data_IF_914471570253
#
_entry.id   IF_914471570253
#
_cell.length_a   1.000
_cell.length_b   1.000
_cell.length_c   1.000
_cell.angle_alpha   90.00
_cell.angle_beta   90.00
_cell.angle_gamma   90.00
#
_symmetry.space_group_name_H-M   'P 1'
#
loop_
_entity.id
_entity.type
_entity.pdbx_description
1 polymer ?
#
# COMPACT_ATOMS: atom_id res chain seq x y z
N UNK A 1 -2.96 3.52 -1.03
CA UNK A 1 -3.41 2.27 -0.44
C UNK A 1 -4.35 0.93 -1.30
N UNK A 2 -3.27 -0.12 -0.74
CA UNK A 2 -3.21 -0.97 -2.62
C UNK A 2 -4.66 -1.64 -2.14
N UNK A 3 -5.26 -1.54 -3.49
CA UNK A 3 -6.19 -1.78 -4.44
C UNK A 3 -6.69 -4.05 -3.49
N UNK A 4 -5.88 -4.41 -3.71
CA UNK A 4 -5.33 -5.73 -2.99
C UNK A 4 -6.30 -5.79 -1.29
N UNK A 5 -6.16 -4.75 -0.64
CA UNK A 5 -7.43 -4.53 0.69
C UNK A 5 -8.51 -4.38 1.09
N UNK A 6 -8.75 -3.58 -0.65
CA UNK A 6 -10.16 -2.72 -0.43
C UNK A 6 -11.23 -4.23 -0.89
N UNK A 7 -10.79 -5.38 -1.54
CA UNK A 7 -11.53 -6.75 -1.98
C UNK A 7 -11.34 -7.88 -0.66
N UNK A 8 -10.82 -7.36 -0.14
CA UNK A 8 -10.42 -8.26 1.06
C UNK A 8 -11.71 -8.48 2.13
N UNK A 9 -11.95 -7.09 2.34
CA UNK A 9 -12.46 -6.71 3.62
C UNK A 9 -13.79 -6.90 3.65
N UNK A 10 -14.89 -7.38 2.67
CA UNK A 10 -16.27 -7.45 2.61
C UNK A 10 -16.20 -9.40 2.28
N UNK A 11 -15.21 -9.73 1.76
CA UNK A 11 -15.54 -11.24 1.51
C UNK A 11 -14.80 -11.41 2.58
N UNK A 12 -14.20 -11.03 3.45
CA UNK A 12 -13.00 -11.40 4.96
C UNK A 12 -14.35 -10.93 6.00
N UNK A 13 -15.23 -10.12 5.98
CA UNK A 13 -16.25 -9.62 7.02
C UNK A 13 -17.34 -10.89 6.66
N UNK A 14 -17.66 -11.75 5.78
CA UNK A 14 -18.73 -12.49 5.69
C UNK A 14 -18.33 -14.02 5.91
N UNK A 15 -17.05 -14.19 5.60
CA UNK A 15 -16.42 -15.24 5.97
C UNK A 15 -16.15 -14.97 7.56
N UNK A 16 -15.59 -14.23 8.29
CA UNK A 16 -16.07 -14.14 9.61
C UNK A 16 -17.12 -14.28 10.18
N UNK A 17 -18.18 -13.81 9.75
CA UNK A 17 -19.70 -14.13 9.72
C UNK A 17 -20.02 -15.73 9.42
N UNK A 18 -19.75 -16.57 8.73
CA UNK A 18 -20.11 -17.62 8.49
C UNK A 18 -19.34 -18.80 9.92
N UNK A 19 -17.85 -18.18 10.04
CA UNK A 19 -17.34 -19.07 11.11
C UNK A 19 -17.70 -18.99 12.43
N UNK A 20 -18.58 -17.70 12.78
CA UNK A 20 -19.10 -17.24 14.26
C UNK A 20 -20.33 -18.19 13.83
N UNK A 21 -20.93 -18.19 13.44
CA UNK A 21 -22.26 -19.00 13.10
C UNK A 21 -21.89 -20.73 13.24
N UNK A 22 -20.56 -21.41 12.97
CA UNK A 22 -20.51 -22.75 13.25
C UNK A 22 -19.44 -22.94 13.62
N UNK A 23 -18.84 -22.12 14.13
CA UNK A 23 -17.80 -22.88 15.38
C UNK A 23 -17.82 -22.35 16.71
N UNK A 24 -18.94 -21.02 17.14
CA UNK A 24 -18.70 -20.67 18.55
C UNK A 24 -20.56 -20.48 18.91
N UNK A 25 -20.12 -21.37 19.91
CA UNK A 25 -21.50 -21.45 20.55
C UNK A 25 -22.29 -20.05 21.42
N UNK A 26 -24.09 -19.99 20.88
CA UNK A 26 -23.95 -18.94 21.58
C UNK A 26 -24.59 -19.00 22.59
N UNK A 27 -24.64 -19.62 23.68
CA UNK A 27 -24.60 -19.96 24.96
C UNK A 27 -23.49 -18.98 25.69
N UNK A 28 -22.43 -18.92 25.82
CA UNK A 28 -21.52 -18.18 25.95
C UNK A 28 -22.15 -16.67 26.23
N UNK A 29 -22.65 -15.98 27.73
CA UNK A 29 -22.66 -14.66 27.83
C UNK A 29 -21.45 -13.66 26.85
N UNK A 30 -20.39 -13.58 27.14
CA UNK A 30 -19.45 -13.38 26.69
C UNK A 30 -17.72 -14.12 25.76
N UNK A 31 -17.56 -13.27 25.03
CA UNK A 31 -16.32 -14.02 24.30
C UNK A 31 -15.07 -14.58 25.44
N UNK A 32 -14.97 -13.82 26.32
CA UNK A 32 -13.99 -14.18 27.58
C UNK A 32 -13.83 -15.35 27.87
N UNK A 33 -15.45 -15.62 28.08
CA UNK A 33 -16.15 -16.61 28.73
C UNK A 33 -15.46 -18.25 27.53
N UNK A 34 -15.60 -17.93 26.37
CA UNK A 34 -15.41 -19.03 25.50
C UNK A 34 -13.91 -19.93 25.92
N UNK A 35 -14.11 -20.81 25.75
CA UNK A 35 -12.87 -21.84 26.23
C UNK A 35 -11.61 -21.57 25.27
N UNK A 36 -10.87 -21.32 25.80
CA UNK A 36 -9.28 -21.50 25.05
C UNK A 36 -9.22 -22.51 23.16
N UNK A 37 -9.55 -23.98 23.41
CA UNK A 37 -9.63 -24.72 22.42
C UNK A 37 -10.21 -24.85 21.53
N UNK A 38 -11.69 -23.61 21.84
CA UNK A 38 -12.60 -23.00 20.71
C UNK A 38 -11.93 -22.24 20.05
N UNK A 39 -11.30 -21.06 20.99
CA UNK A 39 -10.83 -20.29 20.54
C UNK A 39 -9.46 -20.50 19.22
N UNK A 40 -8.77 -20.95 19.32
CA UNK A 40 -7.94 -22.11 19.10
C UNK A 40 -8.38 -22.30 17.10
N UNK A 41 -9.21 -23.15 17.52
CA UNK A 41 -9.99 -23.83 16.50
C UNK A 41 -10.61 -22.67 15.75
N UNK A 42 -11.42 -21.61 15.99
CA UNK A 42 -11.73 -20.40 15.53
C UNK A 42 -10.82 -19.54 14.86
N UNK A 43 -9.57 -19.48 15.40
CA UNK A 43 -8.30 -18.49 15.19
C UNK A 43 -7.51 -19.66 13.32
N UNK A 44 -7.42 -21.18 13.74
CA UNK A 44 -7.25 -22.00 12.80
C UNK A 44 -7.70 -21.57 11.69
N UNK A 45 -9.65 -22.01 11.99
CA UNK A 45 -10.51 -21.64 10.89
C UNK A 45 -10.28 -20.15 10.23
N UNK A 46 -10.18 -18.76 10.85
CA UNK A 46 -9.92 -17.59 9.96
C UNK A 46 -8.85 -17.52 9.24
N UNK A 47 -7.31 -18.05 9.82
CA UNK A 47 -6.33 -18.34 9.07
C UNK A 47 -6.65 -19.23 7.36
N UNK A 48 -6.90 -20.41 7.22
CA UNK A 48 -7.58 -21.04 6.46
C UNK A 48 -8.70 -20.86 5.78
N UNK A 49 -9.60 -19.75 6.15
CA UNK A 49 -11.14 -19.29 5.33
C UNK A 49 -10.71 -17.94 4.44
N UNK A 50 -8.88 -17.02 4.53
CA UNK A 50 -9.14 -16.49 3.73
C UNK A 50 -8.23 -16.89 2.56
N UNK A 51 -8.80 -16.06 1.62
CA UNK A 51 -8.20 -16.25 0.03
C UNK A 51 -6.98 -15.81 0.16
N UNK A 52 -6.66 -15.26 1.36
CA UNK A 52 -4.78 -14.74 0.81
C UNK A 52 -3.90 -16.07 2.63
N UNK A 53 -4.33 -17.17 2.16
CA UNK A 53 -3.00 -18.27 2.71
C UNK A 53 -1.73 -18.15 1.98
N UNK A 54 -0.73 -17.64 2.46
CA UNK A 54 0.65 -17.63 1.93
C UNK A 54 0.71 -16.64 1.33
N UNK A 55 0.43 -15.59 0.28
CA UNK A 55 0.73 -14.43 -0.12
C UNK A 55 1.01 -13.28 0.84
N UNK A 56 -0.06 -13.29 2.29
CA UNK A 56 -0.09 -12.33 2.89
C UNK A 56 0.33 -12.35 4.52
N UNK A 57 0.32 -13.39 4.74
CA UNK A 57 0.62 -14.27 6.14
C UNK A 57 0.56 -13.64 7.33
N UNK A 58 -0.81 -13.85 7.77
CA UNK A 58 -1.47 -12.79 8.81
C UNK A 58 -0.60 -13.44 9.88
N UNK A 59 0.72 -12.54 10.47
CA UNK A 59 1.69 -12.98 11.19
C UNK A 59 0.56 -13.02 12.66
N UNK A 60 1.33 -14.13 13.57
CA UNK A 60 0.48 -14.71 14.86
C UNK A 60 0.22 -13.14 15.59
N UNK A 61 1.29 -12.15 15.22
CA UNK A 61 0.94 -10.85 15.24
C UNK A 61 -0.55 -10.27 15.50
N UNK A 62 -1.28 -10.63 14.84
CA UNK A 62 -2.20 -9.78 14.41
C UNK A 62 -3.51 -10.92 15.08
N UNK A 63 -3.37 -12.04 15.51
CA UNK A 63 -3.92 -13.03 16.25
C UNK A 63 -5.24 -12.06 16.87
N UNK A 64 -4.72 -11.64 18.10
CA UNK A 64 -5.31 -10.24 19.01
C UNK A 64 -6.64 -9.71 18.33
N UNK A 65 -5.98 -8.85 17.22
CA UNK A 65 -6.87 -8.25 16.58
C UNK A 65 -7.83 -8.81 15.61
N UNK A 66 -8.15 -10.05 15.03
CA UNK A 66 -9.04 -10.77 14.33
C UNK A 66 -9.60 -11.45 15.41
N UNK A 67 -9.61 -12.13 16.30
CA UNK A 67 -10.21 -12.61 17.44
C UNK A 67 -11.16 -11.37 17.70
N UNK A 68 -10.69 -10.09 18.05
CA UNK A 68 -11.45 -9.18 18.35
C UNK A 68 -12.75 -8.85 17.01
N UNK A 69 -12.42 -8.49 16.31
CA UNK A 69 -13.13 -8.61 14.95
C UNK A 69 -14.11 -9.85 15.01
N UNK A 70 -13.98 -11.03 15.05
CA UNK A 70 -14.73 -12.59 14.87
C UNK A 70 -15.60 -12.06 16.55
N UNK A 71 -14.96 -11.58 17.30
CA UNK A 71 -16.22 -11.74 18.66
C UNK A 71 -17.32 -10.38 18.54
N UNK A 72 -16.87 -9.89 17.45
CA UNK A 72 -17.93 -8.73 17.24
C UNK A 72 -18.82 -9.35 16.06
N UNK A 73 -18.59 -9.96 15.05
CA UNK A 73 -19.56 -11.03 14.31
C UNK A 73 -20.02 -11.56 15.07
N UNK A 74 -19.21 -12.33 15.91
CA UNK A 74 -20.37 -13.87 16.93
C UNK A 74 -21.36 -12.51 17.48
N UNK A 75 -21.25 -12.01 18.48
CA UNK A 75 -21.71 -10.81 18.97
C UNK A 75 -23.11 -10.14 17.84
N UNK A 76 -22.80 -9.45 16.81
CA UNK A 76 -24.15 -9.22 15.68
C UNK A 76 -25.12 -10.96 15.37
N UNK A 77 -24.32 -11.83 15.15
CA UNK A 77 -25.17 -12.96 15.03
C UNK A 77 -25.88 -12.96 15.94
N UNK A 78 -25.73 -13.30 17.28
CA UNK A 78 -26.54 -13.43 18.62
C UNK A 78 -27.86 -12.22 18.26
N UNK A 79 -27.03 -10.96 17.99
CA UNK A 79 -28.03 -9.56 17.99
C UNK A 79 -29.52 -10.36 16.81
N UNK A 80 -28.63 -10.89 15.70
CA UNK A 80 -30.15 -10.81 14.96
C UNK A 80 -30.67 -12.38 14.90
N UNK A 81 -30.77 -13.38 15.79
CA UNK A 81 -30.77 -14.06 16.62
C UNK A 81 -32.13 -13.96 17.36
N UNK A 82 -31.63 -12.87 18.08
CA UNK A 82 -32.46 -12.04 19.03
C UNK A 82 -33.68 -11.65 18.54
N UNK A 83 -33.34 -10.44 17.95
CA UNK A 83 -34.36 -9.98 17.22
C UNK A 83 -35.18 -10.51 16.33
N UNK A 84 -34.99 -11.48 15.49
CA UNK A 84 -36.11 -12.37 14.55
C UNK A 84 -36.59 -13.37 15.33
N UNK A 85 -35.71 -13.99 16.28
CA UNK A 85 -36.70 -15.39 17.22
C UNK A 85 -36.71 -15.34 18.34
N UNK A 86 -35.75 -14.51 19.38
CA UNK A 86 -36.18 -14.57 20.50
C UNK A 86 -37.46 -13.26 21.33
N UNK A 87 -36.79 -11.98 20.40
CA UNK A 87 -38.18 -10.62 20.69
C UNK A 87 -39.66 -11.26 20.38
N UNK A 88 -39.93 -12.00 19.32
CA UNK A 88 -41.19 -12.47 18.84
C UNK A 88 -41.77 -12.70 19.88
N UNK A 89 -41.33 -13.39 20.42
CA UNK A 89 -42.79 -14.37 21.56
C UNK A 89 -42.24 -13.93 23.17
N UNK A 90 -43.68 -13.62 23.36
CA UNK A 90 -43.40 -13.30 25.00
C UNK A 90 -43.21 -14.21 26.19
N UNK A 91 -43.24 -15.45 26.01
CA UNK A 91 -43.27 -16.53 27.04
C UNK A 91 -41.78 -17.26 26.23
N UNK A 92 -40.81 -17.65 27.56
CA UNK A 92 -39.83 -18.70 27.68
C UNK A 92 -40.06 -19.76 26.96
N UNK A 93 -40.69 -20.56 27.23
CA UNK A 93 -41.11 -21.83 26.66
C UNK A 93 -41.54 -21.98 25.20
N UNK A 94 -42.22 -20.61 24.48
CA UNK A 94 -42.39 -20.46 23.82
C UNK A 94 -41.33 -20.08 22.37
N UNK A 95 -40.50 -19.65 23.14
CA UNK A 95 -38.99 -19.06 22.61
C UNK A 95 -38.20 -20.31 22.78
N UNK A 96 -38.03 -21.54 23.30
CA UNK A 96 -37.94 -22.73 23.41
C UNK A 96 -38.11 -23.45 22.29
N UNK A 97 -39.53 -23.65 21.76
CA UNK A 97 -40.05 -24.19 21.31
C UNK A 97 -39.46 -24.08 19.09
N UNK A 98 -39.47 -22.67 19.20
CA UNK A 98 -38.92 -22.15 18.23
C UNK A 98 -37.89 -21.63 18.12
N UNK A 99 -36.82 -22.83 18.30
CA UNK A 99 -35.61 -22.99 17.58
C UNK A 99 -35.61 -22.56 16.19
N UNK A 100 -34.51 -21.63 16.19
CA UNK A 100 -33.75 -21.03 14.90
C UNK A 100 -33.46 -22.77 13.48
N UNK A 101 -33.45 -22.46 12.51
CA UNK A 101 -33.20 -23.23 11.75
C UNK A 101 -31.50 -23.33 11.86
N UNK A 102 -30.70 -24.17 11.91
CA UNK A 102 -29.02 -24.09 11.81
C UNK A 102 -28.61 -23.79 13.27
N UNK A 103 -28.97 -23.48 14.03
CA UNK A 103 -29.10 -23.70 15.31
C UNK A 103 -29.41 -24.83 16.63
N UNK A 104 -28.28 -25.20 17.21
CA UNK A 104 -28.00 -26.54 18.43
C UNK A 104 -29.48 -26.32 19.10
N UNK A 105 -30.11 -27.32 19.27
CA UNK A 105 -31.70 -26.90 20.82
C UNK A 105 -30.86 -26.81 22.02
N UNK A 106 -29.88 -27.33 22.18
CA UNK A 106 -29.21 -27.28 23.58
C UNK A 106 -28.26 -25.93 23.36
N UNK A 107 -28.19 -25.68 22.33
CA UNK A 107 -27.22 -23.99 22.71
C UNK A 107 -28.95 -22.95 22.31
N UNK A 108 -29.29 -23.28 21.87
CA UNK A 108 -30.85 -22.29 21.95
C UNK A 108 -31.29 -22.63 23.35
N UNK A 109 -32.07 -23.41 23.81
CA UNK A 109 -32.34 -23.36 25.37
C UNK A 109 -31.65 -22.62 26.61
N UNK A 110 -30.44 -23.07 26.31
CA UNK A 110 -29.23 -22.17 27.14
C UNK A 110 -29.31 -20.62 26.94
N UNK A 111 -29.42 -20.32 25.67
CA UNK A 111 -29.36 -18.91 25.02
C UNK A 111 -30.63 -18.07 25.77
N UNK A 112 -31.91 -18.65 25.59
CA UNK A 112 -32.99 -18.09 26.01
C UNK A 112 -33.10 -18.23 27.65
N UNK A 113 -32.40 -19.09 28.22
CA UNK A 113 -32.07 -19.04 29.76
C UNK A 113 -31.16 -18.00 30.03
N UNK A 114 -29.95 -17.59 29.58
CA UNK A 114 -29.43 -16.48 29.54
C UNK A 114 -29.75 -14.91 29.80
N UNK A 115 -30.92 -14.83 28.32
CA UNK A 115 -31.46 -13.62 28.07
C UNK A 115 -32.49 -13.33 28.48
N UNK A 116 -33.09 -14.38 29.46
CA UNK A 116 -34.37 -14.20 30.42
C UNK A 116 -33.96 -13.48 31.72
N UNK A 117 -32.38 -13.90 31.97
CA UNK A 117 -31.91 -12.79 33.47
C UNK A 117 -31.87 -11.65 33.43
N UNK A 118 -32.78 -11.30 34.82
CA UNK A 118 -32.90 -9.62 34.87
C UNK A 118 -31.38 -8.91 34.27
N UNK A 119 -30.81 -9.12 34.97
CA UNK A 119 -29.00 -8.78 34.93
C UNK A 119 -28.91 -8.17 33.05
N UNK A 120 -29.28 -9.00 32.54
CA UNK A 120 -29.29 -8.65 31.04
C UNK A 120 -30.23 -8.26 29.96
N UNK A 121 -31.66 -8.25 30.91
CA UNK A 121 -32.72 -7.32 30.47
C UNK A 121 -32.28 -5.85 31.00
N UNK A 122 -31.65 -5.92 32.40
CA UNK A 122 -31.63 -4.69 32.48
C UNK A 122 -30.26 -3.64 31.73
N UNK A 123 -29.15 -4.63 31.03
CA UNK A 123 -28.22 -3.85 30.31
C UNK A 123 -28.56 -3.87 28.88
N UNK A 124 -29.53 -4.61 28.57
CA UNK A 124 -30.56 -4.28 27.05
C UNK A 124 -31.20 -3.21 27.17
N UNK A 125 -31.98 -2.60 27.77
CA UNK A 125 -32.67 -1.59 28.13
C UNK A 125 -31.76 -0.34 28.25
N UNK A 126 -31.20 -0.05 28.91
CA UNK A 126 -29.29 0.92 28.88
C UNK A 126 -29.12 0.63 27.74
N UNK A 127 -28.41 -0.31 27.06
CA UNK A 127 -27.92 -0.22 25.69
C UNK A 127 -29.15 0.46 24.78
N UNK A 128 -29.92 0.16 24.63
CA UNK A 128 -31.70 0.49 24.06
C UNK A 128 -31.19 2.03 23.62
N UNK A 129 -31.78 2.63 24.93
CA UNK A 129 -31.71 4.14 25.53
C UNK A 129 -30.75 5.11 25.22
N UNK A 130 -29.06 4.43 25.66
CA UNK A 130 -27.62 5.06 25.21
C UNK A 130 -27.73 5.01 23.55
N UNK A 131 -28.56 4.18 22.59
CA UNK A 131 -28.20 3.89 21.18
C UNK A 131 -29.73 5.28 20.37
N UNK A 132 -30.08 5.31 21.69
CA UNK A 132 -31.17 6.20 20.84
C UNK A 132 -30.77 7.62 21.27
N UNK A 133 -30.20 7.81 22.45
CA UNK A 133 -29.61 9.14 22.54
C UNK A 133 -28.26 9.99 21.55
N UNK A 134 -27.57 8.95 21.27
CA UNK A 134 -26.14 8.91 20.17
C UNK A 134 -26.51 9.65 19.12
N UNK A 135 -26.17 10.93 19.25
CA UNK A 135 -26.15 12.24 18.14
C UNK A 135 -25.16 11.95 17.24
N UNK A 136 -23.92 11.61 17.32
CA UNK A 136 -23.25 11.19 16.28
C UNK A 136 -23.03 10.12 15.70
N UNK A 137 -23.74 9.36 15.10
CA UNK A 137 -23.55 8.24 13.91
C UNK A 137 -22.99 8.22 12.73
N UNK A 138 -21.64 7.61 12.53
CA UNK A 138 -21.05 7.51 11.28
C UNK A 138 -22.37 7.48 10.07
N UNK A 139 -21.91 7.99 8.84
CA UNK A 139 -23.11 7.67 7.68
C UNK A 139 -22.26 7.29 6.20
N UNK A 140 -21.34 6.70 6.78
CA UNK A 140 -20.61 6.36 5.58
C UNK A 140 -20.97 5.27 5.12
N UNK A 141 -21.52 4.72 5.37
CA UNK A 141 -22.40 3.47 5.47
C UNK A 141 -21.33 1.98 5.63
N UNK A 142 -21.60 0.83 4.28
CA UNK A 142 -20.42 0.12 3.96
C UNK A 142 -19.10 0.28 3.66
N UNK A 143 -18.58 1.87 3.26
CA UNK A 143 -17.55 2.40 2.62
C UNK A 143 -17.07 2.10 4.20
N UNK A 144 -17.66 2.65 5.50
CA UNK A 144 -16.40 3.02 6.57
C UNK A 144 -15.51 3.93 6.29
N UNK A 145 -14.90 4.26 7.56
CA UNK A 145 -14.12 5.61 8.14
C UNK A 145 -13.02 5.35 6.81
N UNK A 146 -11.89 4.42 7.26
CA UNK A 146 -10.99 4.65 6.67
C UNK A 146 -10.80 4.45 5.25
N UNK A 147 -12.16 4.03 4.12
CA UNK A 147 -11.72 4.33 3.12
C UNK A 147 -12.47 6.12 2.47
N UNK A 148 -13.70 6.38 3.59
CA UNK A 148 -13.60 7.60 3.19
C UNK A 148 -12.38 8.70 3.46
N UNK A 149 -12.01 8.70 4.41
CA UNK A 149 -10.70 9.09 4.95
C UNK A 149 -9.55 9.66 3.60
N UNK A 150 -9.58 7.93 3.67
CA UNK A 150 -8.44 7.26 1.93
C UNK A 150 -9.17 8.23 0.74
N UNK A 151 -10.07 8.66 0.42
CA UNK A 151 -10.73 8.93 -1.15
C UNK A 151 -10.53 10.53 -0.60
N UNK A 152 -11.03 11.17 0.45
CA UNK A 152 -10.73 12.57 1.09
C UNK A 152 -9.19 12.82 0.06
N UNK A 153 -8.22 12.27 1.23
CA UNK A 153 -7.07 12.62 0.69
C UNK A 153 -6.43 12.13 -0.91
N UNK A 154 -7.17 11.68 -1.62
CA UNK A 154 -6.93 11.15 -2.80
C UNK A 154 -7.71 12.67 -3.82
N UNK A 155 -9.23 12.77 -3.19
CA UNK A 155 -9.30 14.14 -3.98
C UNK A 155 -8.64 15.52 -3.41
N UNK A 156 -7.93 15.60 -2.55
CA UNK A 156 -7.13 16.77 -2.03
C UNK A 156 -5.63 16.34 -1.25
N UNK A 157 -5.00 16.28 -2.47
CA UNK A 157 -3.39 15.75 -2.26
C UNK A 157 -2.62 16.41 -1.65
N UNK A 158 -3.05 17.75 -1.63
CA UNK A 158 -1.85 18.88 -1.16
C UNK A 158 -2.26 19.36 0.07
N UNK A 159 -4.08 18.74 0.35
CA UNK A 159 -4.07 19.35 1.57
C UNK A 159 -3.83 18.39 2.96
N UNK A 160 -3.48 19.33 4.16
CA UNK A 160 -3.17 17.65 5.24
C UNK A 160 -4.92 17.59 5.71
N UNK A 161 -5.28 16.37 5.89
CA UNK A 161 -6.74 15.82 5.94
C UNK A 161 -6.49 15.65 7.76
N UNK A 162 -6.99 16.70 8.68
CA UNK A 162 -7.40 17.23 9.81
C UNK A 162 -7.82 15.93 10.67
N UNK A 163 -8.54 16.47 11.80
CA UNK A 163 -9.58 15.30 12.74
C UNK A 163 -11.03 15.60 11.97
N UNK A 164 -11.13 17.26 11.89
CA UNK A 164 -11.89 17.95 11.59
C UNK A 164 -13.01 17.48 10.11
N UNK A 165 -11.78 17.61 9.38
CA UNK A 165 -12.09 17.41 8.06
C UNK A 165 -12.99 15.89 7.21
N UNK A 166 -12.01 15.06 8.44
CA UNK A 166 -12.35 13.82 8.69
C UNK A 166 -13.75 13.63 9.42
N UNK A 167 -14.15 13.74 10.31
CA UNK A 167 -15.70 14.06 11.21
C UNK A 167 -16.54 14.20 10.07
N UNK A 168 -16.08 15.87 9.56
CA UNK A 168 -17.13 15.90 8.09
C UNK A 168 -17.67 15.36 7.62
N UNK A 169 -16.57 14.64 6.94
CA UNK A 169 -16.81 13.52 5.86
C UNK A 169 -17.21 12.15 5.99
N UNK A 170 -17.20 11.89 7.59
CA UNK A 170 -17.48 10.80 8.30
C UNK A 170 -19.33 10.76 8.63
N UNK A 171 -19.19 11.74 8.84
CA UNK A 171 -20.51 12.18 9.69
C UNK A 171 -21.81 12.86 7.98
N UNK A 172 -21.07 13.02 7.14
CA UNK A 172 -22.05 13.43 5.90
C UNK A 172 -23.25 12.37 5.60
N UNK A 173 -24.24 12.34 4.87
CA UNK A 173 -24.34 11.22 4.25
C UNK A 173 -24.47 11.27 3.00
N UNK A 174 -24.66 10.67 1.92
CA UNK A 174 -24.99 10.72 0.14
C UNK A 174 -25.48 11.85 0.04
N UNK A 175 -26.65 11.84 0.32
CA UNK A 175 -27.78 13.39 -0.06
C UNK A 175 -27.26 14.45 0.80
N UNK A 176 -25.93 14.31 1.11
CA UNK A 176 -25.48 15.39 2.05
C UNK A 176 -26.31 16.04 3.64
N UNK A 177 -27.19 15.14 3.83
CA UNK A 177 -27.76 15.62 5.05
C UNK A 177 -27.48 15.42 6.01
N UNK A 178 -27.06 15.85 6.96
CA UNK A 178 -26.38 14.89 8.33
C UNK A 178 -27.50 14.73 9.30
N UNK A 179 -27.40 13.70 10.70
CA UNK A 179 -27.78 13.51 11.38
C UNK A 179 -28.23 14.48 12.63
N UNK A 180 -26.94 15.45 12.75
CA UNK A 180 -27.81 16.42 13.81
C UNK A 180 -27.05 17.95 13.06
N UNK A 181 -27.75 18.29 11.98
CA UNK A 181 -27.60 19.12 11.38
C UNK A 181 -27.14 20.56 12.15
N UNK A 182 -27.84 20.95 13.61
CA UNK A 182 -27.71 21.61 14.24
C UNK A 182 -25.81 21.99 14.54
N UNK A 183 -25.56 20.56 14.50
CA UNK A 183 -23.95 20.69 15.33
C UNK A 183 -23.08 21.04 13.89
N UNK A 184 -23.75 20.34 12.63
CA UNK A 184 -22.54 20.89 11.74
C UNK A 184 -22.41 22.08 10.84
N UNK A 185 -23.88 22.52 11.52
CA UNK A 185 -23.96 24.00 11.20
C UNK A 185 -23.00 24.88 12.32
N UNK A 186 -23.08 25.04 13.48
CA UNK A 186 -21.84 25.14 14.33
C UNK A 186 -20.40 24.94 13.88
N UNK A 187 -20.39 23.74 13.35
CA UNK A 187 -18.71 23.33 12.86
C UNK A 187 -18.70 24.20 11.80
N UNK A 188 -19.21 24.14 11.29
CA UNK A 188 -19.26 24.89 9.96
C UNK A 188 -18.80 26.52 10.09
N UNK A 189 -19.89 27.11 10.81
CA UNK A 189 -19.24 28.83 11.25
C UNK A 189 -17.90 28.89 11.99
N UNK A 190 -17.57 27.54 12.84
CA UNK A 190 -16.24 28.27 13.17
C UNK A 190 -15.37 27.99 12.18
N UNK A 191 -15.22 27.55 11.45
CA UNK A 191 -14.29 27.10 10.21
C UNK A 191 -14.45 28.52 9.56
N UNK A 192 -15.97 28.85 8.85
CA UNK A 192 -16.09 30.40 8.41
C UNK A 192 -15.46 31.78 9.00
N UNK A 193 -15.68 31.51 9.92
CA UNK A 193 -14.90 32.38 11.12
C UNK A 193 -13.42 32.61 11.30
N UNK A 194 -12.93 31.28 11.31
CA UNK A 194 -11.40 30.83 11.40
C UNK A 194 -11.00 29.64 10.80
N UNK A 195 -10.62 29.66 9.50
CA UNK A 195 -9.76 28.91 8.38
C UNK A 195 -8.97 27.85 9.46
N UNK A 196 -8.10 28.57 9.97
CA UNK A 196 -7.17 28.23 10.75
C UNK A 196 -7.21 27.05 11.65
N UNK A 197 -8.47 26.87 12.45
CA UNK A 197 -9.12 26.51 13.56
C UNK A 197 -9.47 24.88 13.05
N UNK A 198 -9.33 24.34 12.12
CA UNK A 198 -9.34 23.36 11.27
C UNK A 198 -8.00 22.66 11.82
N UNK A 199 -6.80 23.40 12.23
CA UNK A 199 -5.55 22.38 12.36
C UNK A 199 -5.37 22.82 13.83
N UNK A 200 -6.03 23.14 14.44
CA UNK A 200 -5.92 23.19 15.97
C UNK A 200 -5.70 21.60 16.71
N UNK A 201 -5.62 22.31 18.07
CA UNK A 201 -5.13 20.36 18.84
C UNK A 201 -6.50 19.97 18.64
N UNK A 202 -6.49 18.63 19.50
CA UNK A 202 -7.72 17.70 19.40
C UNK A 202 -8.50 18.39 20.38
N UNK A 203 -8.11 19.17 21.58
CA UNK A 203 -8.65 19.84 22.34
C UNK A 203 -8.99 20.80 22.02
N UNK A 204 -9.17 21.99 21.10
CA UNK A 204 -9.34 22.66 21.24
C UNK A 204 -10.23 22.99 18.92
N UNK A 205 -10.07 22.00 18.94
CA UNK A 205 -10.45 21.98 17.09
C UNK A 205 -11.86 22.46 17.62
N UNK A 206 -12.76 22.65 16.13
CA UNK A 206 -14.14 22.60 15.86
C UNK A 206 -15.02 21.68 16.51
N UNK A 207 -14.21 20.45 16.18
CA UNK A 207 -15.02 19.16 16.97
C UNK A 207 -15.01 19.48 18.09
N UNK A 208 -14.35 19.59 19.07
CA UNK A 208 -14.41 19.80 20.46
C UNK A 208 -14.92 20.78 21.09
N UNK A 209 -14.69 22.26 20.31
CA UNK A 209 -15.84 23.36 20.96
C UNK A 209 -17.18 22.77 20.79
N UNK A 210 -17.38 21.78 19.53
CA UNK A 210 -19.16 21.87 19.61
C UNK A 210 -19.48 20.67 20.33
N UNK A 211 -18.63 19.84 20.48
CA UNK A 211 -19.33 18.34 20.54
C UNK A 211 -18.68 18.15 22.24
N UNK A 212 -17.77 19.41 22.48
CA UNK A 212 -17.07 18.88 23.96
C UNK A 212 -15.89 18.16 23.51
N UNK A 213 -14.83 17.75 25.08
CA UNK A 213 -13.87 17.59 24.91
C UNK A 213 -13.66 16.34 24.89
N UNK A 214 -13.13 15.50 24.15
CA UNK A 214 -12.76 14.10 23.88
C UNK A 214 -12.58 12.91 25.19
N UNK A 215 -13.59 12.37 25.67
CA UNK A 215 -13.79 11.79 26.54
C UNK A 215 -12.87 10.14 26.66
N UNK A 216 -13.02 9.94 28.09
CA UNK A 216 -12.63 8.95 28.43
C UNK A 216 -11.44 8.07 27.63
N UNK A 217 -10.67 9.37 27.53
CA UNK A 217 -9.03 9.25 27.21
C UNK A 217 -9.11 8.77 25.03
N UNK A 218 -10.54 8.88 24.40
CA UNK A 218 -10.72 8.06 23.11
C UNK A 218 -10.83 9.73 22.35
N UNK A 219 -10.90 9.85 21.11
CA UNK A 219 -11.01 10.63 20.18
C UNK A 219 -11.94 10.34 19.67
N UNK A 220 -12.95 11.94 19.80
CA UNK A 220 -14.07 11.66 19.18
C UNK A 220 -14.12 11.87 17.37
N UNK A 221 -15.23 11.56 17.27
CA UNK A 221 -15.78 10.79 15.21
C UNK A 221 -14.71 9.67 14.83
N UNK A 222 -13.55 9.08 15.68
CA UNK A 222 -13.09 7.86 14.91
C UNK A 222 -13.37 6.87 15.67
N UNK A 223 -14.23 6.18 14.54
CA UNK A 223 -15.10 4.65 14.71
C UNK A 223 -14.49 4.12 15.38
N UNK A 224 -13.66 3.56 16.00
CA UNK A 224 -12.77 2.55 16.73
C UNK A 224 -12.22 2.45 18.04
N UNK A 225 -12.48 3.83 18.27
CA UNK A 225 -12.06 4.26 19.69
C UNK A 225 -10.54 4.60 20.05
N UNK A 226 -9.81 5.25 19.19
CA UNK A 226 -8.55 5.50 18.98
C UNK A 226 -8.33 5.86 20.31
N UNK A 227 -7.46 5.90 21.18
CA UNK A 227 -6.98 6.01 21.91
C UNK A 227 -5.89 7.53 21.90
N UNK A 228 -6.53 9.04 22.35
CA UNK A 228 -5.22 9.93 22.34
C UNK A 228 -3.99 9.59 22.50
N UNK A 229 -3.88 9.18 23.21
CA UNK A 229 -1.90 8.49 23.32
C UNK A 229 -1.68 7.23 22.29
N UNK A 230 -2.30 6.96 21.89
CA UNK A 230 -2.16 6.05 20.68
C UNK A 230 -1.95 6.70 19.33
N UNK A 231 -2.75 7.84 19.46
CA UNK A 231 -2.55 9.13 17.91
C UNK A 231 -1.24 9.70 18.36
N UNK A 232 -0.81 10.22 19.35
CA UNK A 232 0.28 10.79 19.89
C UNK A 232 1.75 10.12 19.84
N UNK A 233 1.55 8.92 20.54
CA UNK A 233 2.81 7.90 20.25
C UNK A 233 3.01 7.45 18.85
N UNK A 234 2.18 7.04 18.21
CA UNK A 234 2.08 6.74 16.72
C UNK A 234 2.59 7.78 15.45
N UNK A 235 2.03 8.69 16.11
CA UNK A 235 2.21 10.40 14.88
C UNK A 235 3.38 10.33 14.34
N UNK A 236 4.35 10.29 14.92
CA UNK A 236 5.72 10.11 14.18
C UNK A 236 6.42 9.61 13.57
N UNK A 237 6.28 8.61 13.93
CA UNK A 237 6.30 7.05 13.08
C UNK A 237 5.45 6.94 11.64
N UNK A 238 4.74 7.66 12.21
CA UNK A 238 3.04 7.21 11.02
C UNK A 238 4.20 8.91 9.70
N UNK A 239 4.03 9.47 10.20
CA UNK A 239 4.85 11.47 9.34
C UNK A 239 5.70 10.74 8.67
N UNK A 240 7.44 10.07 9.59
CA UNK A 240 8.27 9.09 9.06
C UNK A 240 7.94 8.28 7.89
N UNK A 241 6.52 7.40 8.19
CA UNK A 241 6.35 6.61 6.66
C UNK A 241 6.08 6.96 5.94
N UNK A 242 4.99 8.13 5.96
CA UNK A 242 4.53 8.69 4.45
C UNK A 242 5.40 9.49 3.93
N UNK A 243 6.57 10.31 4.49
CA UNK A 243 7.36 10.77 3.90
C UNK A 243 8.43 10.26 3.12
N UNK A 244 8.38 8.79 3.87
CA UNK A 244 9.35 7.64 2.98
C UNK A 244 8.34 7.53 1.82
N UNK A 245 6.94 7.01 2.24
CA UNK A 245 6.55 6.81 1.22
C UNK A 245 6.29 7.67 0.29
N UNK A 246 6.64 8.78 -0.12
CA UNK A 246 6.41 9.72 -0.67
C UNK A 246 7.47 10.19 -1.54
N UNK A 247 8.70 9.68 -0.45
CA UNK A 247 10.03 9.24 -1.60
C UNK A 247 10.34 8.40 -2.20
N UNK A 248 10.06 7.22 -1.78
CA UNK A 248 9.98 6.15 -2.80
C UNK A 248 9.28 5.87 -4.24
N UNK A 249 7.35 6.56 -3.86
CA UNK A 249 7.14 7.18 -5.02
C UNK A 249 7.40 8.25 -6.11
N UNK A 250 8.82 8.86 -5.86
CA UNK A 250 8.93 9.89 -6.14
C UNK A 250 10.29 9.20 -7.10
N UNK A 251 10.86 8.53 -5.92
CA UNK A 251 12.03 7.33 -7.07
C UNK A 251 11.35 6.63 -8.13
N UNK A 252 10.56 5.85 -7.63
CA UNK A 252 9.60 4.82 -9.00
C UNK A 252 9.39 5.94 -10.61
N UNK A 253 8.62 6.97 -9.80
CA UNK A 253 8.41 7.51 -11.16
C UNK A 253 10.33 7.88 -11.69
N UNK A 254 11.04 8.44 -11.20
CA UNK A 254 12.22 9.17 -11.96
C UNK A 254 12.33 7.45 -12.51
N UNK A 255 12.82 6.54 -11.43
CA UNK A 255 13.17 4.97 -12.36
C UNK A 255 12.45 4.87 -13.57
N UNK A 256 11.08 4.66 -13.67
CA UNK A 256 10.41 4.32 -14.72
C UNK A 256 10.47 5.44 -15.80
N UNK A 257 11.25 6.18 -15.54
CA UNK A 257 11.61 7.81 -16.68
C UNK A 257 12.88 7.11 -17.25
N UNK A 258 14.04 6.76 -16.65
CA UNK A 258 14.74 6.07 -17.24
C UNK A 258 15.08 4.80 -17.79
N UNK A 259 14.20 3.73 -17.24
CA UNK A 259 13.68 2.82 -17.98
C UNK A 259 13.49 3.49 -19.48
N UNK A 260 12.36 3.97 -19.90
CA UNK A 260 11.66 5.00 -20.90
C UNK A 260 12.98 5.05 -21.74
N UNK A 261 14.21 5.57 -21.01
CA UNK A 261 15.03 6.40 -21.84
C UNK A 261 15.94 5.63 -22.36
N UNK A 262 16.21 4.56 -21.68
CA UNK A 262 17.19 3.26 -22.04
C UNK A 262 16.62 2.47 -23.14
N UNK A 263 15.58 2.90 -22.96
CA UNK A 263 14.67 1.60 -23.97
C UNK A 263 14.74 2.50 -25.75
N UNK A 264 14.67 3.47 -25.35
CA UNK A 264 14.36 4.71 -26.70
C UNK A 264 16.06 4.45 -27.34
N UNK A 265 17.40 4.97 -26.24
CA UNK A 265 18.88 4.60 -26.63
C UNK A 265 19.08 3.50 -27.37
N UNK A 266 18.56 2.27 -26.23
CA UNK A 266 18.89 0.67 -27.23
C UNK A 266 18.30 0.71 -28.66
N UNK A 267 16.99 0.88 -28.65
CA UNK A 267 16.42 1.62 -30.17
C UNK A 267 17.07 2.12 -31.02
N UNK A 268 17.73 3.47 -30.82
CA UNK A 268 18.98 4.31 -31.90
C UNK A 268 20.12 3.21 -31.64
N UNK A 269 20.44 2.64 -31.01
CA UNK A 269 21.77 1.58 -31.44
C UNK A 269 21.48 0.76 -31.85
N UNK A 270 20.60 0.19 -31.91
CA UNK A 270 20.39 -1.14 -33.04
C UNK A 270 20.00 -0.53 -34.33
N UNK A 271 19.17 0.72 -34.49
CA UNK A 271 19.27 1.41 -36.01
C UNK A 271 20.41 2.11 -36.68
N UNK A 272 21.61 2.21 -35.63
CA UNK A 272 23.44 2.71 -36.24
C UNK A 272 24.04 1.63 -36.20
N UNK A 273 23.52 0.56 -35.62
CA UNK A 273 23.83 -0.63 -35.88
C UNK A 273 23.48 -1.04 -37.19
N UNK A 274 21.93 -1.48 -37.92
CA UNK A 274 21.69 -1.70 -38.59
C UNK A 274 22.53 -0.92 -39.95
N UNK A 275 22.65 0.27 -40.10
CA UNK A 275 22.95 1.77 -41.21
C UNK A 275 24.19 1.15 -41.48
N UNK A 276 25.23 0.45 -40.34
CA UNK A 276 26.91 0.54 -40.19
C UNK A 276 26.52 -0.83 -40.78
N UNK A 277 26.11 -2.25 -40.64
CA UNK A 277 25.77 -3.51 -41.33
C UNK A 277 25.78 -3.51 -42.70
N UNK A 278 24.71 -2.14 -42.62
CA UNK A 278 24.48 -2.38 -44.72
C UNK A 278 25.79 -1.06 -45.41
N UNK A 279 26.37 -0.23 -44.14
CA UNK A 279 27.88 0.25 -44.98
C UNK A 279 28.66 -0.84 -44.83
N UNK A 280 28.88 -2.09 -44.65
CA UNK A 280 29.91 -3.23 -44.44
C UNK A 280 29.68 -3.65 -45.06
N UNK A 281 28.17 -4.12 -46.16
CA UNK A 281 27.87 -5.23 -46.90
C UNK A 281 28.55 -4.74 -48.21
N UNK A 282 28.79 -3.11 -48.37
CA UNK A 282 28.84 -2.29 -49.75
C UNK A 282 30.87 -2.59 -49.94
N UNK A 283 31.70 -2.47 -48.59
CA UNK A 283 32.61 -2.80 -49.20
C UNK A 283 33.48 -4.35 -47.94
N UNK A 284 33.14 -5.33 -49.16
CA UNK A 284 34.17 -6.40 -49.17
C UNK A 284 35.74 -6.22 -48.98
N UNK A 285 36.57 -6.01 -48.29
CA UNK A 285 37.89 -6.70 -48.11
C UNK A 285 38.24 -6.07 -46.61
N UNK A 286 37.91 -5.36 -45.77
CA UNK A 286 38.18 -4.82 -44.62
C UNK A 286 37.67 -5.36 -43.27
N UNK A 287 36.88 -5.66 -43.61
CA UNK A 287 35.84 -5.47 -42.08
C UNK A 287 35.94 -6.80 -41.49
N UNK A 288 35.71 -7.95 -41.98
CA UNK A 288 36.08 -9.36 -41.08
C UNK A 288 37.17 -9.22 -39.92
N UNK A 289 38.23 -8.88 -39.99
CA UNK A 289 39.20 -8.73 -39.58
C UNK A 289 38.92 -8.12 -38.19
N UNK A 290 38.00 -6.21 -38.26
CA UNK A 290 37.48 -6.26 -36.71
C UNK A 290 36.74 -6.49 -36.51
N UNK A 291 35.33 -7.12 -36.95
CA UNK A 291 34.31 -7.98 -36.56
C UNK A 291 34.77 -9.18 -35.63
N UNK A 292 35.99 -10.15 -35.95
CA UNK A 292 36.65 -11.06 -34.90
C UNK A 292 37.17 -10.39 -34.00
N UNK A 293 38.16 -9.38 -34.00
CA UNK A 293 38.62 -8.51 -33.09
C UNK A 293 37.79 -8.56 -32.60
N UNK A 294 36.26 -7.91 -32.39
CA UNK A 294 35.79 -7.78 -31.66
C UNK A 294 34.57 -8.11 -30.57
N UNK A 295 34.20 -9.28 -31.25
CA UNK A 295 33.81 -10.43 -30.68
C UNK A 295 34.22 -11.40 -29.64
N UNK A 296 36.08 -11.56 -29.85
CA UNK A 296 37.27 -12.10 -28.63
C UNK A 296 37.22 -11.13 -27.88
N UNK A 297 36.56 -9.54 -28.18
CA UNK A 297 36.96 -8.97 -27.08
C UNK A 297 35.87 -9.40 -26.01
N UNK A 298 35.06 -8.99 -26.32
CA UNK A 298 33.31 -9.44 -25.28
C UNK A 298 33.44 -10.79 -24.38
N UNK A 299 33.85 -11.79 -25.20
CA UNK A 299 34.52 -13.32 -24.72
C UNK A 299 35.35 -13.00 -23.25
N UNK A 300 36.51 -11.86 -23.83
CA UNK A 300 37.42 -12.62 -22.59
C UNK A 300 37.22 -11.60 -21.83
N UNK A 301 36.36 -10.23 -21.99
CA UNK A 301 36.32 -9.32 -20.73
C UNK A 301 34.90 -10.05 -19.68
N UNK A 302 34.18 -10.81 -20.14
CA UNK A 302 33.34 -11.49 -19.43
C UNK A 302 33.50 -12.34 -18.72
N UNK A 303 35.28 -12.99 -18.46
CA UNK A 303 35.44 -13.79 -17.32
C UNK A 303 36.36 -13.06 -16.52
N UNK A 304 36.49 -12.40 -16.14
CA UNK A 304 37.63 -11.56 -14.79
C UNK A 304 36.78 -10.21 -14.87
N UNK A 305 35.91 -9.98 -14.10
CA UNK A 305 35.13 -9.18 -13.37
C UNK A 305 35.49 -9.27 -12.08
N UNK A 306 36.63 -8.65 -11.55
CA UNK A 306 37.06 -8.87 -9.89
C UNK A 306 37.62 -7.81 -9.63
N UNK A 307 37.97 -6.69 -10.46
CA UNK A 307 38.21 -5.00 -9.86
C UNK A 307 38.27 -4.18 -10.90
N UNK A 308 37.43 -3.36 -11.24
CA UNK A 308 36.83 -1.76 -12.16
C UNK A 308 37.96 -1.15 -12.26
N UNK A 309 39.12 -0.88 -11.71
CA UNK A 309 39.95 0.10 -11.99
C UNK A 309 41.45 -0.71 -12.18
N UNK A 310 41.82 -2.21 -12.45
CA UNK A 310 42.35 -2.80 -12.83
C UNK A 310 41.88 -2.96 -14.44
N UNK A 311 40.71 -2.90 -14.62
CA UNK A 311 40.16 -3.35 -16.08
C UNK A 311 40.44 -2.03 -16.60
N UNK A 312 40.15 -0.62 -16.41
CA UNK A 312 40.06 0.49 -16.85
C UNK A 312 41.43 0.96 -17.25
N UNK A 313 42.46 0.61 -16.20
CA UNK A 313 43.81 0.93 -16.63
C UNK A 313 44.55 -0.48 -17.95
N UNK A 314 44.11 -1.84 -17.85
CA UNK A 314 44.08 -2.48 -18.85
C UNK A 314 43.60 -1.91 -20.15
N UNK A 315 42.64 -1.51 -20.80
CA UNK A 315 41.63 -1.10 -21.36
C UNK A 315 42.57 0.14 -21.95
N UNK A 316 42.91 0.97 -21.05
CA UNK A 316 43.48 1.90 -21.30
C UNK A 316 44.93 1.51 -22.23
N UNK A 317 45.97 0.52 -21.80
CA UNK A 317 47.24 0.34 -22.61
C UNK A 317 46.83 -0.56 -23.76
N UNK A 318 45.71 -1.17 -23.55
CA UNK A 318 45.37 -1.77 -24.49
C UNK A 318 44.89 -1.36 -26.08
N UNK A 319 44.22 -0.45 -25.74
CA UNK A 319 43.94 0.87 -26.65
C UNK A 319 44.81 1.56 -27.05
N UNK A 320 46.09 1.91 -26.28
CA UNK A 320 46.95 2.72 -26.90
C UNK A 320 47.76 1.88 -27.63
N UNK A 321 48.20 0.20 -27.43
CA UNK A 321 48.87 -0.47 -27.94
C UNK A 321 48.25 -0.84 -29.58
N UNK A 322 47.03 -0.93 -29.88
CA UNK A 322 45.89 -0.96 -30.81
C UNK A 322 46.37 0.35 -31.69
N UNK A 323 46.15 1.31 -31.20
CA UNK A 323 46.62 2.48 -31.93
C UNK A 323 48.15 2.85 -32.20
N UNK A 324 49.18 1.92 -31.78
CA UNK A 324 50.06 1.74 -32.50
C UNK A 324 50.19 1.34 -33.74
N UNK A 325 49.80 0.06 -33.51
CA UNK A 325 49.71 -1.01 -34.27
C UNK A 325 48.86 -0.53 -35.75
N UNK A 326 47.46 0.02 -35.31
CA UNK A 326 47.20 0.75 -36.59
C UNK A 326 48.19 1.82 -37.27
N UNK A 327 48.64 2.36 -36.13
CA UNK A 327 50.00 3.27 -37.16
C UNK A 327 50.48 2.91 -37.86
N UNK A 328 51.40 1.47 -37.23
CA UNK A 328 52.01 0.99 -38.02
C UNK A 328 52.04 0.72 -39.67
N UNK A 329 50.38 -0.16 -39.31
CA UNK A 329 50.25 -0.63 -40.37
C UNK A 329 49.87 0.48 -41.32
N UNK A 330 49.24 1.26 -41.03
CA UNK A 330 48.99 2.91 -41.76
C UNK A 330 50.48 3.52 -42.31
N UNK A 331 51.73 3.18 -41.76
CA UNK A 331 52.95 3.89 -42.18
C UNK A 331 53.32 3.26 -43.05
N UNK A 332 53.44 1.44 -43.43
CA UNK A 332 53.86 0.39 -44.36
C UNK A 332 53.41 0.59 -45.33
N UNK A 333 51.62 1.22 -45.86
CA UNK A 333 51.29 1.11 -46.96
C UNK A 333 51.13 2.17 -47.97
N UNK A 334 52.80 2.17 -48.35
CA UNK A 334 53.29 2.87 -49.28
C UNK A 334 52.95 2.94 -51.04
N UNK A 335 51.73 3.37 -51.43
CA UNK A 335 51.51 4.23 -52.70
C UNK A 335 49.95 4.37 -53.17
N UNK A 336 49.84 5.41 -53.76
CA UNK A 336 48.36 5.53 -53.92
C UNK A 336 47.36 6.80 -53.16
N UNK A 337 47.26 8.09 -53.86
CA UNK A 337 46.31 8.98 -53.12
C UNK A 337 46.24 10.27 -52.14
N UNK A 338 47.43 11.18 -52.33
CA UNK A 338 48.13 11.41 -51.20
C UNK A 338 47.03 12.33 -50.13
N UNK A 339 45.71 13.40 -50.55
CA UNK A 339 44.89 13.65 -49.96
C UNK A 339 43.88 13.61 -49.39
N UNK A 340 43.46 12.79 -49.96
CA UNK A 340 41.48 12.13 -49.63
C UNK A 340 41.60 11.00 -48.75
N UNK A 341 42.76 10.51 -48.34
CA UNK A 341 43.23 9.65 -47.36
C UNK A 341 43.73 9.90 -46.18
N UNK A 342 44.19 10.92 -45.53
CA UNK A 342 44.61 11.50 -45.21
C UNK A 342 43.88 12.73 -43.93
N UNK A 343 42.70 12.78 -44.96
CA UNK A 343 41.58 14.01 -44.21
C UNK A 343 40.29 12.67 -43.67
N UNK A 344 40.52 11.44 -44.09
CA UNK A 344 39.71 10.51 -43.60
C UNK A 344 40.26 9.83 -42.21
N UNK A 345 41.84 9.47 -42.61
CA UNK A 345 42.34 9.18 -41.62
C UNK A 345 42.48 9.99 -40.11
N UNK A 346 42.31 11.14 -40.50
CA UNK A 346 42.31 12.83 -38.97
C UNK A 346 40.78 12.82 -38.69
N UNK A 347 39.77 12.50 -39.73
CA UNK A 347 38.51 12.66 -39.26
C UNK A 347 38.22 11.33 -38.22
N UNK A 348 38.76 9.95 -38.86
CA UNK A 348 38.17 8.94 -38.09
C UNK A 348 39.55 8.68 -36.58
N UNK A 349 40.26 9.49 -36.54
CA UNK A 349 41.63 9.47 -35.76
C UNK A 349 40.56 10.30 -34.26
N UNK A 350 39.96 11.80 -35.02
CA UNK A 350 39.43 12.60 -34.43
C UNK A 350 38.19 12.06 -33.52
N UNK A 351 37.05 11.02 -34.18
CA UNK A 351 36.14 10.58 -33.79
C UNK A 351 36.43 9.59 -33.07
N UNK A 352 37.65 8.83 -32.68
CA UNK A 352 38.11 8.05 -31.68
C UNK A 352 38.22 8.89 -30.77
N UNK A 353 39.15 9.30 -30.51
CA UNK A 353 39.34 10.38 -29.39
C UNK A 353 38.14 11.27 -28.85
N UNK A 354 37.36 11.66 -29.54
CA UNK A 354 35.94 12.14 -28.85
C UNK A 354 34.71 11.30 -28.27
N UNK A 355 35.22 9.50 -28.76
CA UNK A 355 34.33 8.64 -28.30
C UNK A 355 34.25 8.42 -26.89
N UNK A 356 36.59 8.26 -26.85
CA UNK A 356 36.65 8.12 -25.87
C UNK A 356 36.75 8.87 -24.75
N UNK A 357 37.09 10.17 -24.94
CA UNK A 357 36.60 11.41 -23.84
C UNK A 357 35.60 11.68 -23.48
N UNK A 358 34.55 11.56 -24.58
CA UNK A 358 32.97 11.28 -23.89
C UNK A 358 32.89 10.21 -22.87
N UNK A 359 32.81 8.91 -23.51
CA UNK A 359 32.79 7.60 -22.58
C UNK A 359 33.79 8.14 -21.17
N UNK A 360 34.93 8.34 -21.09
CA UNK A 360 35.59 9.24 -20.31
C UNK A 360 34.51 10.00 -18.76
N UNK A 361 34.11 10.60 -19.70
CA UNK A 361 33.58 12.09 -18.60
C UNK A 361 32.34 11.66 -18.58
N UNK A 362 31.56 10.67 -18.77
CA UNK A 362 30.66 9.75 -18.53
C UNK A 362 30.53 9.34 -17.38
N UNK A 363 31.62 8.10 -17.41
CA UNK A 363 32.68 7.18 -16.14
C UNK A 363 32.56 7.93 -14.65
N UNK A 364 33.49 9.18 -15.22
CA UNK A 364 33.48 10.22 -14.32
C UNK A 364 32.54 10.58 -13.20
N UNK A 365 31.77 10.99 -14.30
CA UNK A 365 30.37 11.40 -13.84
C UNK A 365 29.08 10.45 -13.03
N UNK A 366 29.52 8.93 -13.06
CA UNK A 366 28.69 7.90 -12.69
C UNK A 366 29.60 7.95 -11.14
N UNK A 367 31.01 7.69 -11.33
CA UNK A 367 31.51 7.49 -10.37
C UNK A 367 31.47 8.09 -9.07
N UNK A 368 31.58 9.36 -9.33
CA UNK A 368 31.74 10.41 -8.59
C UNK A 368 33.25 10.74 -7.48
N UNK A 369 34.38 10.75 -8.05
CA UNK A 369 35.18 11.33 -8.03
C UNK A 369 36.16 11.68 -9.06
#
# INVERSE_FOLDING_TARGET
MDKRLEMISDSYSSALGGTAKTHCPIFYESFKDVPSPTKRLIWKKIKSSNKCGDEYGIAEVYKKCQLKKFAKSWREYKHRLRVKHYDKYDNDDERKRHCPKGVKREDWDRFVDNEAKPSRKRMRLVGKNSRKALKSLHTSGRRGAARTIHNLKKKNPNVKITRTLSYMAIHTRKDGSFLAPERMARINAIIEDDPSSIDLDLDNDPIAQVCGPDQYGRVLGMRVGVSKTSLIVSGPAKEKLHQETQQRTMVEKRVGTIEKHMITLTQILMEIKDQCTKSVAADTSTSSVLYLTYIGWISYGNQQIHNPVETIHMVKKMAMRAISKLWRICAFSGRGGFRSRQLAKLKLSRKITFFILVIGDSISSILGD
#
